data_IF_399584146604
#
_entry.id   IF_399584146604
#
_cell.length_a   1.000
_cell.length_b   1.000
_cell.length_c   1.000
_cell.angle_alpha   90.00
_cell.angle_beta   90.00
_cell.angle_gamma   90.00
#
_symmetry.space_group_name_H-M   'P 1'
#
loop_
_entity.id
_entity.type
_entity.pdbx_description
1 polymer ?
#
# COMPACT_ATOMS: atom_id res chain seq x y z
N UNK A 1 -18.53 -22.17 -1.96
CA UNK A 1 -17.93 -23.26 -0.88
C UNK A 1 -18.12 -21.98 0.10
N UNK A 2 -19.16 -22.06 1.41
CA UNK A 2 -18.80 -21.35 2.20
C UNK A 2 -17.52 -21.84 3.38
N UNK A 3 -16.71 -20.98 3.57
CA UNK A 3 -16.29 -21.68 5.03
C UNK A 3 -16.62 -21.27 6.24
N UNK A 4 -17.16 -22.35 6.68
CA UNK A 4 -17.48 -22.71 8.16
C UNK A 4 -16.60 -22.70 9.21
N UNK A 5 -16.31 -21.11 9.53
CA UNK A 5 -15.34 -21.27 10.64
C UNK A 5 -16.13 -21.66 12.16
N UNK A 6 -15.95 -23.24 12.21
CA UNK A 6 -16.28 -23.75 13.30
C UNK A 6 -14.96 -23.02 14.78
N UNK A 7 -15.78 -22.49 15.36
CA UNK A 7 -15.12 -22.03 16.46
C UNK A 7 -16.16 -23.03 17.78
N UNK A 8 -15.24 -23.74 18.64
CA UNK A 8 -15.53 -24.38 19.51
C UNK A 8 -16.47 -24.04 20.71
N UNK A 9 -17.42 -23.96 20.65
CA UNK A 9 -18.47 -23.75 22.18
C UNK A 9 -17.84 -23.61 23.18
N UNK A 10 -16.80 -22.15 23.90
CA UNK A 10 -16.58 -21.55 25.01
C UNK A 10 -17.11 -20.66 25.61
N UNK A 11 -18.31 -20.33 26.28
CA UNK A 11 -18.98 -19.45 26.72
C UNK A 11 -17.90 -18.24 27.66
N UNK A 12 -17.49 -17.61 27.53
CA UNK A 12 -17.11 -16.46 28.61
C UNK A 12 -18.29 -15.63 28.27
N UNK A 13 -19.16 -14.41 28.58
CA UNK A 13 -19.66 -13.88 28.21
C UNK A 13 -19.14 -12.84 28.46
N UNK A 14 -19.13 -11.16 27.77
CA UNK A 14 -18.92 -10.06 28.40
C UNK A 14 -20.15 -9.51 28.02
N UNK A 15 -21.25 -8.61 28.42
CA UNK A 15 -22.58 -8.27 28.01
C UNK A 15 -21.96 -6.73 27.60
N UNK A 16 -21.72 -6.37 26.61
CA UNK A 16 -21.61 -5.26 25.74
C UNK A 16 -21.73 -4.80 24.54
N UNK A 17 -23.48 -4.46 24.41
CA UNK A 17 -23.88 -3.97 23.37
C UNK A 17 -23.28 -4.80 22.10
N UNK A 18 -23.65 -5.80 21.69
CA UNK A 18 -23.27 -7.09 20.68
C UNK A 18 -23.73 -6.12 19.36
N UNK A 19 -23.01 -5.40 18.66
CA UNK A 19 -23.16 -5.23 17.17
C UNK A 19 -22.43 -6.18 16.08
N UNK A 20 -22.96 -7.30 16.07
CA UNK A 20 -23.01 -8.29 15.43
C UNK A 20 -23.03 -8.25 14.13
N UNK A 21 -21.53 -7.58 13.77
CA UNK A 21 -21.71 -7.05 11.83
C UNK A 21 -20.95 -8.53 11.20
N UNK A 22 -22.12 -8.83 10.28
CA UNK A 22 -21.81 -9.95 9.41
C UNK A 22 -21.18 -9.13 8.00
N UNK A 23 -20.47 -9.77 7.68
CA UNK A 23 -19.58 -9.46 6.24
C UNK A 23 -19.76 -10.32 5.41
N UNK A 24 -20.46 -10.13 4.24
CA UNK A 24 -20.66 -11.15 2.88
C UNK A 24 -19.00 -10.84 2.17
N UNK A 25 -18.53 -12.07 2.75
CA UNK A 25 -16.99 -12.12 1.55
C UNK A 25 -17.10 -12.27 -0.21
N UNK A 26 -18.59 -13.07 -0.18
CA UNK A 26 -18.84 -13.35 -1.25
C UNK A 26 -18.88 -12.06 -2.37
N UNK A 27 -19.85 -11.47 -1.70
CA UNK A 27 -20.51 -9.97 -1.97
C UNK A 27 -18.90 -8.87 -2.17
N UNK A 28 -17.98 -9.10 -1.79
CA UNK A 28 -17.08 -8.25 -1.86
C UNK A 28 -16.40 -8.87 -2.23
N UNK A 29 -16.15 -9.82 -2.67
CA UNK A 29 -15.18 -10.35 -3.71
C UNK A 29 -15.53 -10.50 -5.09
N UNK A 30 -17.01 -10.52 -5.15
CA UNK A 30 -17.69 -10.31 -6.27
C UNK A 30 -17.50 -9.23 -6.90
N UNK A 31 -17.58 -7.93 -5.75
CA UNK A 31 -17.36 -6.43 -6.36
C UNK A 31 -16.12 -6.27 -6.83
N UNK A 32 -14.86 -7.10 -5.90
CA UNK A 32 -13.56 -6.25 -6.22
C UNK A 32 -13.10 -7.11 -7.50
N UNK A 33 -13.60 -7.95 -7.76
CA UNK A 33 -13.10 -9.36 -8.73
C UNK A 33 -11.83 -10.32 -8.63
N UNK A 34 -11.90 -10.90 -9.42
CA UNK A 34 -11.26 -12.10 -9.47
C UNK A 34 -8.96 -11.58 -9.11
N UNK A 35 -8.86 -10.51 -10.28
CA UNK A 35 -8.02 -9.63 -10.43
C UNK A 35 -7.35 -9.05 -9.10
N UNK A 36 -7.83 -8.17 -8.38
CA UNK A 36 -7.93 -7.52 -7.40
C UNK A 36 -7.43 -8.27 -5.88
N UNK A 37 -8.63 -9.67 -6.07
CA UNK A 37 -8.45 -10.55 -4.92
C UNK A 37 -7.24 -11.17 -4.94
N UNK A 38 -6.87 -11.63 -6.08
CA UNK A 38 -5.64 -12.69 -6.22
C UNK A 38 -4.04 -11.61 -5.85
N UNK A 39 -4.42 -10.01 -5.98
CA UNK A 39 -3.56 -9.28 -5.83
C UNK A 39 -3.35 -9.15 -4.22
N UNK A 40 -4.56 -9.45 -3.17
CA UNK A 40 -4.77 -9.04 -2.22
C UNK A 40 -3.40 -9.52 -1.11
N UNK A 41 -2.67 -10.72 -1.20
CA UNK A 41 -1.87 -11.20 -0.15
C UNK A 41 -0.77 -10.69 -0.15
N UNK A 42 -0.29 -10.29 -1.35
CA UNK A 42 1.16 -10.23 -1.61
C UNK A 42 1.23 -8.30 -1.40
N UNK A 43 0.06 -7.68 -1.95
CA UNK A 43 -0.30 -6.17 -1.38
C UNK A 43 -0.13 -6.01 0.00
N UNK A 44 -0.57 -7.16 0.75
CA UNK A 44 -1.06 -7.01 2.13
C UNK A 44 0.41 -6.70 3.03
N UNK A 45 1.55 -8.01 2.15
CA UNK A 45 2.90 -8.06 2.86
C UNK A 45 3.45 -6.69 2.50
N UNK A 46 3.44 -6.42 0.87
CA UNK A 46 4.00 -5.73 0.97
C UNK A 46 4.01 -3.77 1.46
N UNK A 47 2.83 -3.68 1.79
CA UNK A 47 2.45 -2.33 2.45
C UNK A 47 2.36 -2.59 3.86
N UNK A 48 2.43 -3.87 4.67
CA UNK A 48 2.72 -3.81 5.64
C UNK A 48 1.15 -3.70 7.08
N UNK A 49 0.00 -3.82 6.35
CA UNK A 49 -1.19 -3.26 6.70
C UNK A 49 -1.62 -4.09 8.01
N UNK A 50 -1.04 -5.54 8.47
CA UNK A 50 -1.75 -5.86 9.90
C UNK A 50 -0.87 -5.44 11.29
N UNK A 51 0.31 -4.66 11.19
CA UNK A 51 0.84 -4.94 12.01
C UNK A 51 1.00 -3.07 12.67
N UNK A 52 1.45 -3.16 13.08
CA UNK A 52 1.52 -1.41 14.00
C UNK A 52 2.58 -0.73 13.86
N UNK A 53 3.24 -1.12 12.23
CA UNK A 53 4.11 -0.44 11.58
C UNK A 53 3.67 -0.77 10.40
N UNK A 54 3.06 0.65 9.50
CA UNK A 54 2.66 0.54 8.36
C UNK A 54 4.27 0.73 7.54
N UNK A 55 4.47 -0.06 6.53
CA UNK A 55 5.70 -0.35 5.52
C UNK A 55 6.17 1.24 4.74
N UNK A 56 4.67 2.07 4.27
CA UNK A 56 5.11 3.25 3.98
C UNK A 56 4.54 4.68 5.03
N UNK A 57 5.94 4.88 5.40
CA UNK A 57 5.38 6.09 6.48
C UNK A 57 4.07 6.87 6.06
N UNK A 58 2.89 7.27 6.66
CA UNK A 58 2.03 7.99 6.65
C UNK A 58 1.25 8.24 5.48
N UNK A 59 1.24 6.97 4.62
CA UNK A 59 0.26 6.12 3.84
C UNK A 59 -0.62 5.25 4.15
N UNK A 60 -1.73 5.58 4.45
CA UNK A 60 -3.11 4.99 4.86
C UNK A 60 -3.43 4.12 3.91
N UNK A 61 -3.72 2.84 4.23
CA UNK A 61 -4.62 1.66 3.22
C UNK A 61 -5.11 2.15 2.46
N UNK A 62 -6.32 2.85 2.33
CA UNK A 62 -6.69 3.21 1.07
C UNK A 62 -5.52 4.23 -0.10
N UNK A 63 -4.75 4.50 0.74
CA UNK A 63 -3.41 5.38 -0.46
C UNK A 63 -3.35 4.35 -1.51
N UNK A 64 -2.11 3.66 -0.91
CA UNK A 64 -1.56 2.45 -1.86
C UNK A 64 -2.89 1.23 -2.55
N UNK A 65 -3.91 1.15 -1.60
CA UNK A 65 -5.13 0.16 -2.87
C UNK A 65 -5.80 1.02 -3.88
N UNK A 66 -5.84 2.30 -3.49
CA UNK A 66 -6.19 2.59 -5.00
C UNK A 66 -5.28 3.07 -6.29
N UNK A 67 -4.37 2.73 -6.71
CA UNK A 67 -3.69 2.41 -7.56
C UNK A 67 -3.15 1.02 -7.64
N UNK A 68 -3.73 0.22 -7.12
CA UNK A 68 -3.67 -1.28 -6.99
C UNK A 68 -5.01 -1.39 -7.66
N UNK A 69 -6.20 -0.87 -7.42
CA UNK A 69 -7.23 -1.62 -7.58
C UNK A 69 -7.98 -0.70 -9.35
N UNK A 70 -6.85 0.42 -9.39
CA UNK A 70 -7.24 0.56 -10.85
C UNK A 70 -6.08 0.05 -11.90
N UNK A 71 -5.15 -0.30 -11.51
CA UNK A 71 -4.30 -0.68 -12.59
C UNK A 71 -4.04 -2.41 -12.57
N UNK A 72 -4.57 -2.69 -13.53
CA UNK A 72 -4.52 -4.59 -14.38
C UNK A 72 -2.82 -5.00 -13.98
N UNK A 73 -2.02 -3.78 -14.36
CA UNK A 73 -0.35 -3.76 -14.92
C UNK A 73 0.02 -4.41 -12.97
N UNK A 74 -0.72 -3.54 -12.21
CA UNK A 74 -0.49 -3.72 -10.57
C UNK A 74 -1.28 -5.00 -10.03
N UNK A 75 -2.12 -5.31 -10.47
CA UNK A 75 -2.55 -6.46 -10.42
C UNK A 75 -1.70 -8.32 -10.60
N UNK A 76 -1.90 -8.12 -11.91
CA UNK A 76 -1.17 -8.92 -12.48
C UNK A 76 0.45 -9.09 -11.56
N UNK A 77 1.16 -8.54 -11.44
CA UNK A 77 2.48 -8.37 -10.71
C UNK A 77 2.34 -8.61 -9.49
N UNK A 78 1.76 -7.99 -8.82
CA UNK A 78 1.13 -8.71 -7.24
C UNK A 78 0.56 -9.75 -7.14
N UNK A 79 0.31 -10.66 -8.25
CA UNK A 79 -0.64 -11.61 -8.18
C UNK A 79 0.03 -12.59 -8.17
N UNK A 80 1.14 -12.22 -9.25
CA UNK A 80 2.86 -13.45 -9.39
C UNK A 80 3.53 -13.50 -8.54
N UNK A 81 3.81 -12.05 -6.94
CA UNK A 81 4.69 -12.20 -6.23
C UNK A 81 4.79 -13.22 -5.32
N UNK A 82 5.40 -13.85 -5.01
CA UNK A 82 5.82 -14.80 -4.36
C UNK A 82 5.31 -16.68 -5.04
N UNK A 83 5.33 -16.30 -6.25
CA UNK A 83 4.92 -17.76 -7.13
C UNK A 83 6.62 -17.77 -7.51
N UNK A 84 7.71 -17.58 -7.50
CA UNK A 84 8.60 -17.76 -7.97
C UNK A 84 9.86 -17.48 -6.61
N UNK A 85 11.15 -18.29 -6.01
CA UNK A 85 12.18 -17.57 -5.08
C UNK A 85 12.95 -16.38 -6.12
N UNK A 86 13.01 -16.74 -7.11
CA UNK A 86 13.96 -16.13 -8.03
C UNK A 86 13.31 -14.73 -8.19
N UNK A 87 14.00 -13.52 -7.62
CA UNK A 87 13.05 -12.24 -7.60
C UNK A 87 13.61 -12.08 -9.53
N UNK A 88 12.74 -11.80 -10.17
CA UNK A 88 13.14 -10.75 -11.47
C UNK A 88 13.67 -9.35 -10.96
N UNK A 89 14.01 -8.47 -11.70
CA UNK A 89 14.34 -7.47 -11.34
C UNK A 89 13.04 -6.45 -11.91
N UNK A 90 11.81 -6.48 -11.17
CA UNK A 90 10.41 -6.07 -11.56
C UNK A 90 10.46 -4.43 -11.64
N UNK A 91 10.27 -4.02 -12.59
CA UNK A 91 10.66 -2.36 -12.41
C UNK A 91 8.83 -2.11 -11.96
N UNK A 92 7.77 -3.17 -11.88
CA UNK A 92 6.62 -2.37 -11.81
C UNK A 92 6.18 -2.34 -9.98
N UNK A 93 6.98 -2.72 -9.12
CA UNK A 93 6.86 -2.26 -7.67
C UNK A 93 7.33 -1.31 -7.50
N UNK A 94 8.70 -1.23 -8.41
CA UNK A 94 9.06 0.30 -7.97
C UNK A 94 8.09 1.58 -8.88
N UNK A 95 7.63 1.04 -10.02
CA UNK A 95 6.75 2.42 -10.28
C UNK A 95 5.67 1.89 -9.84
N UNK A 96 5.32 1.40 -8.92
CA UNK A 96 3.97 1.06 -8.18
C UNK A 96 4.53 1.54 -6.71
N UNK A 97 5.69 2.00 -6.17
CA UNK A 97 5.82 2.88 -5.58
C UNK A 97 5.72 4.16 -5.67
N UNK A 98 6.23 4.36 -7.12
CA UNK A 98 6.27 5.75 -7.82
C UNK A 98 5.18 6.41 -7.26
N UNK A 99 4.08 5.69 -7.67
CA UNK A 99 2.34 5.97 -8.17
C UNK A 99 1.74 6.74 -6.46
N UNK A 100 2.03 5.65 -5.74
CA UNK A 100 1.97 6.01 -4.24
C UNK A 100 2.64 7.23 -3.36
N UNK A 101 3.46 7.26 -4.19
CA UNK A 101 3.89 8.67 -3.78
C UNK A 101 3.66 10.09 -4.67
N UNK A 102 2.96 9.77 -5.75
CA UNK A 102 2.04 10.72 -6.90
C UNK A 102 3.02 11.25 -7.98
N UNK A 103 4.37 10.33 -8.45
CA UNK A 103 5.21 10.20 -9.28
C UNK A 103 4.48 9.31 -10.37
N UNK A 104 3.67 9.62 -11.03
CA UNK A 104 2.99 8.26 -12.12
C UNK A 104 3.42 8.08 -13.32
N UNK A 105 5.02 8.93 -13.73
CA UNK A 105 5.76 9.01 -14.64
C UNK A 105 6.65 8.26 -14.63
N UNK A 106 7.16 7.82 -12.92
CA UNK A 106 8.28 7.35 -12.81
C UNK A 106 8.40 5.83 -12.43
N UNK A 107 9.44 5.20 -13.11
CA UNK A 107 9.27 3.70 -12.67
C UNK A 107 11.02 3.38 -11.97
N UNK A 108 11.41 4.71 -11.62
CA UNK A 108 12.28 4.03 -10.87
C UNK A 108 12.07 5.26 -9.05
N UNK A 109 12.33 4.35 -8.73
CA UNK A 109 12.32 5.07 -7.00
C UNK A 109 13.30 6.07 -6.62
N UNK A 110 14.38 5.83 -7.04
CA UNK A 110 15.85 7.03 -7.15
C UNK A 110 15.49 8.00 -7.50
N UNK A 111 14.85 7.97 -8.64
CA UNK A 111 14.18 8.91 -9.46
C UNK A 111 13.61 10.00 -8.70
N UNK A 112 12.20 9.03 -8.15
CA UNK A 112 11.12 9.97 -7.61
C UNK A 112 11.90 10.20 -6.47
N UNK A 113 12.72 9.95 -5.64
CA UNK A 113 13.22 10.81 -4.23
C UNK A 113 14.34 11.73 -4.91
N UNK A 114 14.89 11.65 -5.80
CA UNK A 114 15.38 12.93 -6.19
C UNK A 114 14.77 14.38 -6.28
N UNK A 115 13.64 13.50 -7.08
CA UNK A 115 12.89 14.36 -7.64
C UNK A 115 11.95 15.06 -6.39
N UNK A 116 11.07 14.26 -5.83
CA UNK A 116 10.78 15.24 -4.23
C UNK A 116 11.94 16.11 -3.36
N UNK A 117 12.95 15.71 -3.46
CA UNK A 117 14.08 16.45 -3.10
C UNK A 117 14.29 17.90 -3.38
N UNK A 118 14.57 17.53 -5.02
CA UNK A 118 14.43 19.05 -5.95
C UNK A 118 12.99 19.68 -5.58
N UNK A 119 12.20 19.37 -5.60
CA UNK A 119 10.65 19.97 -4.81
C UNK A 119 10.78 20.46 -3.53
N UNK A 120 11.50 19.99 -2.66
CA UNK A 120 11.41 20.24 -1.28
C UNK A 120 12.51 21.56 -0.89
N UNK A 121 13.34 21.27 -1.96
CA UNK A 121 14.84 21.87 -1.42
C UNK A 121 15.14 22.80 -2.19
N UNK A 122 14.46 23.35 -3.51
CA UNK A 122 14.70 24.56 -4.63
C UNK A 122 14.76 25.84 -3.86
N UNK A 123 16.05 26.71 -4.50
CA UNK A 123 16.16 27.68 -3.54
C UNK A 123 15.08 28.51 -3.77
N UNK A 124 14.20 29.12 -2.95
CA UNK A 124 13.34 30.30 -3.31
C UNK A 124 14.11 31.89 -3.47
N UNK A 125 15.37 31.87 -3.04
CA UNK A 125 16.19 33.00 -3.18
C UNK A 125 17.37 32.89 -3.10
N UNK A 126 18.52 33.91 -3.16
CA UNK A 126 19.93 33.52 -2.77
C UNK A 126 19.99 33.62 -1.66
N UNK A 127 19.63 33.23 -0.64
CA UNK A 127 19.70 32.99 0.40
C UNK A 127 20.48 31.41 0.56
N UNK A 128 20.89 30.90 1.62
CA UNK A 128 21.29 29.86 1.72
C UNK A 128 21.21 28.36 1.98
N UNK A 129 21.66 27.78 1.03
CA UNK A 129 20.67 26.26 0.30
C UNK A 129 19.94 25.44 1.73
N UNK A 130 20.04 25.68 2.81
CA UNK A 130 19.32 25.34 3.83
C UNK A 130 19.12 26.26 5.16
N UNK A 131 18.97 27.52 4.66
CA UNK A 131 18.32 28.93 5.63
C UNK A 131 16.46 28.85 5.44
N UNK A 132 16.09 28.19 4.18
CA UNK A 132 14.88 28.33 3.91
C UNK A 132 13.71 27.17 4.14
N UNK A 133 14.74 25.66 4.56
CA UNK A 133 13.51 24.68 4.70
C UNK A 133 12.93 24.65 5.86
N UNK A 134 11.82 24.69 6.12
CA UNK A 134 11.18 24.81 7.39
C UNK A 134 10.07 23.98 7.07
N UNK A 135 9.91 22.76 7.98
CA UNK A 135 8.44 21.77 8.10
C UNK A 135 9.61 20.54 7.05
N UNK A 136 10.42 20.27 7.48
CA UNK A 136 11.07 19.34 6.46
C UNK A 136 10.40 17.75 7.10
N UNK A 137 9.38 16.81 6.41
CA UNK A 137 8.77 15.63 6.66
C UNK A 137 9.28 14.35 5.65
N UNK A 138 10.25 13.72 5.76
CA UNK A 138 10.99 12.53 5.75
C UNK A 138 10.10 11.56 5.11
N UNK A 139 8.89 11.88 5.78
CA UNK A 139 7.58 10.60 5.24
C UNK A 139 7.37 10.83 3.78
N UNK A 140 6.93 11.86 3.28
CA UNK A 140 6.54 12.69 1.72
C UNK A 140 7.95 11.83 1.13
N UNK A 141 9.34 10.67 0.94
CA UNK A 141 10.09 10.68 0.01
C UNK A 141 10.11 9.22 0.33
N UNK A 142 9.73 8.26 -1.24
CA UNK A 142 9.87 7.06 -1.19
C UNK A 142 10.47 6.31 -0.38
N UNK A 143 10.68 5.08 0.52
CA UNK A 143 11.44 4.39 0.91
C UNK A 143 12.49 4.33 0.66
#
# INVERSE_FOLDING_TARGET
MMVLIEVPHNKSGTLSKNNLRLVDINKIAFTLGTSVCNALPAFHAFTGCDDHTASFARKAELTPFKPLEKSKKFQEAFSRMGGSETLSHETIEEEYVCEIYGNRKLSSVNKARFEIFLDCYKPKSNQSLFGGIKNFEASRIPP
#
